data_IF_100764036596
#
_entry.id   IF_100764036596
#
_cell.length_a   1.000
_cell.length_b   1.000
_cell.length_c   1.000
_cell.angle_alpha   90.00
_cell.angle_beta   90.00
_cell.angle_gamma   90.00
#
_symmetry.space_group_name_H-M   'P 1'
#
loop_
_entity.id
_entity.type
_entity.pdbx_description
1 polymer ?
#
# COMPACT_ATOMS: atom_id res chain seq x y z
N UNK A 1 -13.43 33.90 24.37
CA UNK A 1 -12.61 33.49 23.19
C UNK A 1 -12.90 34.09 22.32
N UNK A 2 -13.01 35.30 22.15
CA UNK A 2 -13.21 36.29 20.82
C UNK A 2 -11.78 37.38 21.41
N UNK A 3 -10.46 36.64 21.75
CA UNK A 3 -9.62 37.73 21.77
C UNK A 3 -8.66 37.26 20.49
N UNK A 4 -8.11 38.31 20.29
CA UNK A 4 -7.43 38.47 18.80
C UNK A 4 -6.53 37.44 18.63
N UNK A 5 -6.04 36.72 17.85
CA UNK A 5 -4.97 36.04 17.57
C UNK A 5 -3.98 36.45 16.82
N UNK A 6 -2.92 36.47 17.79
CA UNK A 6 -1.50 37.43 17.42
C UNK A 6 -0.30 36.28 16.84
N UNK A 7 -0.20 35.82 15.92
CA UNK A 7 0.93 34.88 15.40
C UNK A 7 2.81 35.23 15.98
N UNK A 8 3.20 34.95 16.88
CA UNK A 8 4.15 35.26 17.30
C UNK A 8 5.28 35.07 16.34
N UNK A 9 5.25 33.99 15.97
CA UNK A 9 5.91 33.44 14.39
C UNK A 9 6.00 33.92 12.97
N UNK A 10 4.67 34.62 12.74
CA UNK A 10 4.79 35.19 11.42
C UNK A 10 4.57 36.68 12.10
N UNK A 11 5.14 37.73 10.90
CA UNK A 11 4.90 39.19 10.90
C UNK A 11 3.33 39.26 10.11
N UNK A 12 2.39 40.14 10.83
CA UNK A 12 0.82 39.85 10.15
C UNK A 12 1.42 40.81 8.93
N UNK A 13 1.12 40.19 7.36
CA UNK A 13 0.66 41.28 6.41
C UNK A 13 -0.55 42.21 6.80
N UNK A 14 -0.23 43.54 6.32
CA UNK A 14 -1.10 44.65 7.12
C UNK A 14 -2.71 44.52 7.09
N UNK A 15 -3.29 43.46 6.47
CA UNK A 15 -4.80 42.71 6.38
C UNK A 15 -5.46 42.40 7.18
N UNK A 16 -4.75 41.13 8.69
CA UNK A 16 -5.79 40.63 9.27
C UNK A 16 -6.33 41.64 10.59
N UNK A 17 -7.19 42.14 10.01
CA UNK A 17 -7.91 42.90 11.44
C UNK A 17 -8.91 41.64 11.69
N UNK A 18 -8.59 41.00 12.70
CA UNK A 18 -10.01 40.60 13.63
C UNK A 18 -9.77 39.22 13.48
N UNK A 19 -8.96 37.84 13.16
CA UNK A 19 -9.33 36.72 13.20
C UNK A 19 -9.43 36.43 14.82
N UNK A 20 -10.30 36.25 15.82
CA UNK A 20 -10.55 35.64 16.99
C UNK A 20 -9.51 34.45 16.99
N UNK A 21 -8.93 34.24 18.26
CA UNK A 21 -8.45 32.54 18.34
C UNK A 21 -9.63 31.25 17.89
N UNK A 22 -10.51 31.88 18.10
CA UNK A 22 -12.03 30.79 17.71
C UNK A 22 -11.82 30.23 16.55
N UNK A 23 -11.45 31.87 15.52
CA UNK A 23 -11.54 31.41 14.19
C UNK A 23 -10.25 31.07 13.92
N UNK A 24 -9.29 31.18 14.54
CA UNK A 24 -8.17 30.73 13.50
C UNK A 24 -7.58 28.75 13.89
N UNK A 25 -8.36 28.59 14.97
CA UNK A 25 -8.54 27.10 15.84
C UNK A 25 -9.67 26.38 14.58
N UNK A 26 -10.69 27.13 14.58
CA UNK A 26 -11.85 26.48 13.72
C UNK A 26 -11.82 26.57 12.23
N UNK A 27 -11.22 27.48 11.77
CA UNK A 27 -11.47 27.92 10.88
C UNK A 27 -9.97 27.42 9.79
N UNK A 28 -8.74 28.04 10.11
CA UNK A 28 -7.56 27.92 9.77
C UNK A 28 -7.17 26.82 10.04
N UNK A 29 -7.13 26.01 10.82
CA UNK A 29 -6.16 25.07 11.78
C UNK A 29 -6.94 23.67 11.04
N UNK A 30 -8.28 23.64 11.89
CA UNK A 30 -9.36 22.44 11.65
C UNK A 30 -9.93 22.24 9.83
N UNK A 31 -10.58 22.97 9.98
CA UNK A 31 -11.52 23.07 8.51
C UNK A 31 -10.30 22.92 7.40
N UNK A 32 -9.32 23.70 7.88
CA UNK A 32 -8.20 23.29 6.32
C UNK A 32 -7.53 22.46 6.57
N UNK A 33 -7.57 21.55 7.58
CA UNK A 33 -6.56 20.24 8.07
C UNK A 33 -7.70 19.10 7.60
N UNK A 34 -9.26 19.54 7.84
CA UNK A 34 -10.08 18.41 7.11
C UNK A 34 -10.47 18.70 5.66
N UNK A 35 -10.33 19.49 5.04
CA UNK A 35 -10.52 19.64 4.00
C UNK A 35 -9.08 19.22 3.14
N UNK A 36 -7.98 19.39 3.45
CA UNK A 36 -6.61 19.01 2.78
C UNK A 36 -6.99 16.71 3.35
N UNK A 37 -7.69 16.65 4.44
CA UNK A 37 -7.43 15.00 4.77
C UNK A 37 -8.35 14.45 3.83
N UNK A 38 -9.80 15.27 3.62
CA UNK A 38 -10.78 14.91 2.49
C UNK A 38 -10.59 14.96 0.99
N UNK A 39 -9.52 16.17 0.45
CA UNK A 39 -9.13 15.76 -0.46
C UNK A 39 -8.11 14.44 -0.98
N UNK A 40 -6.73 14.74 0.14
CA UNK A 40 -6.37 13.88 -0.18
C UNK A 40 -6.72 12.03 -0.40
N UNK A 41 -7.92 11.75 0.68
CA UNK A 41 -8.59 10.67 0.58
C UNK A 41 -9.62 10.58 -0.48
N UNK A 42 -10.18 11.46 -1.36
CA UNK A 42 -10.87 11.94 -2.67
C UNK A 42 -9.89 11.66 -3.61
N UNK A 43 -8.41 12.20 -3.69
CA UNK A 43 -7.53 11.94 -4.88
C UNK A 43 -7.06 10.53 -4.79
N UNK A 44 -6.83 9.86 -3.28
CA UNK A 44 -6.62 8.46 -3.31
C UNK A 44 -7.96 7.84 -3.66
N UNK A 45 -8.56 7.64 -3.51
CA UNK A 45 -9.93 6.69 -3.55
C UNK A 45 -10.42 7.22 -4.28
N UNK A 46 -10.59 7.95 -5.76
CA UNK A 46 -10.88 8.44 -6.92
C UNK A 46 -12.32 6.81 -7.06
N UNK A 47 -13.09 7.32 -8.18
CA UNK A 47 -14.55 6.27 -8.12
C UNK A 47 -13.73 5.25 -8.67
N UNK A 48 -13.01 4.97 -9.80
CA UNK A 48 -11.90 4.38 -10.41
C UNK A 48 -11.37 3.11 -9.36
N UNK A 49 -10.74 3.29 -8.17
CA UNK A 49 -9.94 2.99 -7.67
C UNK A 49 -11.08 2.29 -6.00
N UNK A 50 -11.95 3.19 -5.98
CA UNK A 50 -13.08 2.50 -5.08
C UNK A 50 -13.67 1.17 -5.84
N UNK A 51 -14.10 1.37 -7.17
CA UNK A 51 -14.60 0.27 -7.94
C UNK A 51 -13.68 -0.91 -7.82
N UNK A 52 -12.67 -0.98 -8.25
CA UNK A 52 -11.08 -1.98 -8.20
C UNK A 52 -11.45 -2.59 -6.84
N UNK A 53 -11.34 -1.76 -5.49
CA UNK A 53 -11.82 -2.73 -4.27
C UNK A 53 -12.78 -2.81 -4.34
N UNK A 54 -13.69 -2.57 -4.48
CA UNK A 54 -15.36 -3.08 -4.38
C UNK A 54 -15.24 -4.44 -5.24
N UNK A 55 -14.65 -4.48 -6.59
CA UNK A 55 -14.54 -5.60 -7.54
C UNK A 55 -13.84 -6.54 -6.73
N UNK A 56 -12.62 -6.60 -5.99
CA UNK A 56 -11.97 -7.38 -5.47
C UNK A 56 -12.26 -7.95 -3.84
N UNK A 57 -12.75 -7.29 -3.31
CA UNK A 57 -13.79 -7.99 -2.49
C UNK A 57 -14.21 -8.81 -3.00
N UNK A 58 -15.27 -8.94 -4.09
CA UNK A 58 -15.68 -10.71 -4.51
C UNK A 58 -15.32 -11.26 -4.44
N UNK A 59 -13.83 -11.41 -4.64
CA UNK A 59 -12.97 -12.89 -3.96
C UNK A 59 -12.88 -13.19 -2.90
N UNK A 60 -13.19 -12.24 -1.74
CA UNK A 60 -12.84 -12.61 -0.10
C UNK A 60 -14.64 -12.96 0.02
N UNK A 61 -15.61 -12.87 -0.60
CA UNK A 61 -16.79 -13.42 -0.18
C UNK A 61 -17.11 -14.63 -0.14
N UNK A 62 -18.13 -15.41 0.84
CA UNK A 62 -18.18 -16.92 0.47
C UNK A 62 -18.56 -17.05 -1.15
N UNK A 63 -19.56 -16.99 -1.44
CA UNK A 63 -19.61 -17.15 -2.87
C UNK A 63 -19.26 -15.67 -3.67
N UNK A 64 -18.60 -16.28 -4.54
CA UNK A 64 -17.45 -15.42 -5.73
C UNK A 64 -18.58 -15.14 -6.76
N UNK A 65 -18.73 -13.87 -6.61
CA UNK A 65 -19.25 -13.16 -7.84
C UNK A 65 -18.27 -12.86 -9.27
N UNK A 66 -19.11 -14.19 -10.28
CA UNK A 66 -18.28 -14.64 -11.22
C UNK A 66 -18.09 -13.11 -12.24
N UNK A 67 -19.36 -12.55 -12.03
CA UNK A 67 -19.49 -11.20 -13.34
C UNK A 67 -18.60 -10.59 -12.68
N UNK A 68 -18.85 -9.86 -11.56
CA UNK A 68 -17.70 -9.00 -11.02
C UNK A 68 -15.87 -9.25 -11.27
N UNK A 69 -15.63 -10.31 -11.29
CA UNK A 69 -14.36 -10.93 -11.34
C UNK A 69 -13.90 -10.59 -12.61
N UNK A 70 -15.00 -11.20 -14.36
CA UNK A 70 -14.51 -10.70 -15.34
C UNK A 70 -14.56 -9.16 -15.72
N UNK A 71 -15.71 -8.91 -15.11
CA UNK A 71 -15.61 -7.39 -15.22
C UNK A 71 -14.53 -6.47 -14.47
N UNK A 72 -13.62 -7.62 -13.37
CA UNK A 72 -12.17 -6.61 -13.22
C UNK A 72 -11.41 -6.61 -14.04
N UNK A 73 -11.37 -7.91 -14.36
CA UNK A 73 -10.25 -8.48 -15.62
C UNK A 73 -10.37 -7.52 -16.66
N UNK A 74 -11.42 -7.66 -17.27
CA UNK A 74 -11.84 -7.17 -18.50
C UNK A 74 -11.52 -5.33 -18.54
N UNK A 75 -11.86 -4.37 -17.55
CA UNK A 75 -11.51 -3.43 -17.35
C UNK A 75 -10.21 -3.06 -16.79
N UNK A 76 -9.63 -3.42 -15.81
CA UNK A 76 -8.19 -3.09 -15.21
C UNK A 76 -7.11 -3.93 -15.61
N UNK A 77 -7.24 -5.26 -16.32
CA UNK A 77 -5.95 -6.07 -16.43
C UNK A 77 -6.70 -6.53 -17.73
N UNK A 78 -6.89 -5.46 -18.77
CA UNK A 78 -6.96 -6.41 -20.31
C UNK A 78 -5.07 -6.82 -21.29
N UNK A 79 -4.47 -6.56 -20.69
CA UNK A 79 -3.33 -6.58 -21.13
C UNK A 79 -2.55 -8.18 -20.30
N UNK A 80 -3.02 -8.12 -19.27
CA UNK A 80 -2.19 -9.25 -18.63
C UNK A 80 -3.53 -10.85 -19.14
N UNK A 81 -4.53 -10.59 -19.16
CA UNK A 81 -5.13 -11.53 -20.22
C UNK A 81 -5.55 -11.86 -21.63
N UNK A 82 -5.57 -12.62 -22.37
CA UNK A 82 -5.72 -13.34 -23.39
C UNK A 82 -7.21 -12.94 -23.56
N UNK A 83 -7.99 -13.01 -24.82
CA UNK A 83 -9.23 -13.30 -24.64
C UNK A 83 -9.82 -14.72 -24.93
N UNK A 84 -9.00 -15.68 -24.79
CA UNK A 84 -9.18 -17.58 -24.51
C UNK A 84 -9.06 -17.51 -23.07
N UNK A 85 -8.01 -17.16 -22.52
CA UNK A 85 -7.51 -16.94 -21.00
C UNK A 85 -8.93 -16.32 -19.93
N UNK A 86 -9.58 -14.98 -20.69
CA UNK A 86 -11.01 -14.89 -20.08
C UNK A 86 -12.07 -15.63 -19.91
N UNK A 87 -12.40 -16.63 -21.07
CA UNK A 87 -13.45 -17.64 -21.01
C UNK A 87 -13.29 -18.58 -20.16
N UNK A 88 -11.37 -19.14 -20.56
CA UNK A 88 -11.18 -20.13 -19.49
C UNK A 88 -11.49 -19.24 -17.76
N UNK A 89 -11.21 -18.62 -17.05
CA UNK A 89 -11.14 -17.86 -16.30
C UNK A 89 -12.48 -18.13 -15.48
N UNK A 90 -13.63 -17.65 -16.34
CA UNK A 90 -14.74 -18.30 -15.98
C UNK A 90 -15.27 -19.32 -16.02
N UNK A 91 -14.97 -20.38 -16.43
CA UNK A 91 -15.05 -21.62 -16.26
C UNK A 91 -13.77 -22.28 -14.58
N UNK A 92 -12.77 -21.64 -15.03
CA UNK A 92 -11.94 -21.81 -13.64
C UNK A 92 -13.04 -21.34 -12.03
N UNK A 93 -13.80 -20.37 -12.51
CA UNK A 93 -14.04 -19.51 -10.96
C UNK A 93 -15.42 -20.45 -10.78
N UNK A 94 -15.77 -21.09 -11.95
CA UNK A 94 -17.28 -22.17 -11.14
C UNK A 94 -16.72 -22.98 -10.59
N UNK A 95 -15.86 -23.74 -11.04
CA UNK A 95 -15.20 -24.68 -10.06
C UNK A 95 -14.53 -24.38 -9.07
N UNK A 96 -13.69 -23.52 -9.36
CA UNK A 96 -13.21 -22.85 -7.86
C UNK A 96 -14.47 -22.65 -6.69
N UNK A 97 -15.50 -21.99 -6.78
CA UNK A 97 -16.46 -21.21 -6.02
C UNK A 97 -17.18 -22.88 -5.47
N UNK A 98 -17.09 -23.80 -6.40
CA UNK A 98 -17.97 -25.33 -6.12
C UNK A 98 -16.76 -25.75 -5.06
N UNK A 99 -15.71 -25.66 -5.15
CA UNK A 99 -14.59 -26.38 -4.40
C UNK A 99 -14.30 -25.59 -2.93
N UNK A 100 -14.64 -23.85 -2.66
CA UNK A 100 -14.30 -23.03 -1.79
C UNK A 100 -15.26 -23.63 -1.01
N UNK A 101 -16.38 -23.71 -1.36
CA UNK A 101 -17.43 -24.17 -0.50
C UNK A 101 -17.45 -25.53 0.38
N UNK A 102 -16.75 -26.27 -0.42
CA UNK A 102 -16.66 -27.64 0.02
C UNK A 102 -15.26 -28.21 1.16
N UNK A 103 -14.27 -27.16 0.89
CA UNK A 103 -13.31 -27.26 1.10
C UNK A 103 -12.96 -26.57 2.83
N UNK A 104 -12.92 -27.21 4.00
CA UNK A 104 -12.71 -26.26 4.78
C UNK A 104 -11.43 -25.16 4.83
N UNK A 105 -10.61 -25.26 4.97
CA UNK A 105 -9.41 -24.87 5.09
C UNK A 105 -9.46 -23.24 3.68
N UNK A 106 -10.54 -23.41 2.69
CA UNK A 106 -10.43 -22.68 1.48
C UNK A 106 -12.16 -21.85 2.30
N UNK A 107 -12.60 -22.36 2.76
CA UNK A 107 -14.23 -21.67 3.46
C UNK A 107 -13.92 -20.40 4.25
N UNK A 108 -12.51 -20.91 5.45
CA UNK A 108 -12.08 -19.41 6.24
C UNK A 108 -11.35 -18.97 5.96
N UNK A 109 -10.95 -19.06 4.80
CA UNK A 109 -10.08 -17.47 4.33
C UNK A 109 -11.05 -16.26 4.12
N UNK A 110 -10.83 -15.40 5.18
CA UNK A 110 -11.46 -13.99 5.35
C UNK A 110 -11.08 -12.85 4.49
N UNK A 111 -9.92 -13.34 4.19
CA UNK A 111 -9.18 -11.91 3.37
C UNK A 111 -8.17 -12.97 1.93
N UNK A 112 -8.12 -11.52 0.91
CA UNK A 112 -7.51 -12.23 0.13
C UNK A 112 -6.28 -12.68 0.52
N UNK A 113 -5.57 -12.48 1.29
CA UNK A 113 -4.39 -13.04 1.12
C UNK A 113 -3.94 -14.32 2.24
N UNK A 114 -5.17 -14.86 3.03
CA UNK A 114 -5.49 -15.73 3.14
C UNK A 114 -5.92 -16.76 2.42
N UNK A 115 -6.72 -16.43 1.41
CA UNK A 115 -6.95 -16.78 0.05
C UNK A 115 -5.99 -17.48 -0.51
N UNK A 116 -4.77 -16.73 -0.85
CA UNK A 116 -3.40 -17.07 -1.62
C UNK A 116 -2.68 -17.59 -0.79
N UNK A 117 -2.48 -17.44 0.46
CA UNK A 117 -2.10 -18.65 1.32
C UNK A 117 -2.30 -19.90 1.51
N UNK A 118 -3.88 -19.95 1.28
CA UNK A 118 -4.39 -21.57 1.78
C UNK A 118 -4.70 -22.46 -0.05
N UNK A 119 -4.23 -21.55 -0.97
CA UNK A 119 -4.48 -21.41 -2.39
C UNK A 119 -3.23 -22.67 -2.82
N UNK A 120 -1.60 -22.00 -2.20
CA UNK A 120 -0.76 -22.34 -2.14
C UNK A 120 -0.41 -23.67 -1.41
N UNK A 121 -0.74 -23.95 -0.22
CA UNK A 121 -0.61 -24.98 1.04
C UNK A 121 -1.18 -25.97 0.69
N UNK A 122 -2.47 -25.75 -0.30
CA UNK A 122 -3.08 -26.85 -0.98
C UNK A 122 -2.62 -27.70 -2.08
N UNK A 123 -1.87 -26.41 -2.38
CA UNK A 123 -1.21 -26.95 -3.93
C UNK A 123 -2.00 -26.55 -5.36
N UNK A 124 -3.00 -26.24 -5.08
CA UNK A 124 -4.26 -25.54 -6.04
C UNK A 124 -3.82 -24.56 -6.49
N UNK A 125 -2.80 -24.18 -6.50
CA UNK A 125 -2.25 -22.84 -7.27
C UNK A 125 -1.93 -22.82 -8.77
N UNK A 126 -1.55 -24.55 -8.99
CA UNK A 126 -1.42 -24.91 -10.58
C UNK A 126 -2.55 -25.28 -11.18
N UNK A 127 -3.53 -25.84 -10.53
CA UNK A 127 -4.99 -26.02 -11.07
C UNK A 127 -5.80 -24.86 -11.45
N UNK A 128 -5.90 -23.85 -10.33
CA UNK A 128 -5.97 -22.66 -10.63
C UNK A 128 -5.50 -21.53 -10.94
N UNK A 129 -4.77 -22.05 -12.06
CA UNK A 129 -3.74 -21.18 -12.50
C UNK A 129 -4.12 -19.30 -12.46
N UNK A 130 -5.34 -19.32 -13.07
CA UNK A 130 -5.85 -17.72 -13.96
C UNK A 130 -6.64 -17.11 -12.13
N UNK A 131 -7.20 -17.80 -11.69
CA UNK A 131 -7.64 -17.69 -10.12
C UNK A 131 -6.49 -17.04 -9.14
N UNK A 132 -5.29 -17.89 -9.76
CA UNK A 132 -4.16 -17.63 -8.66
C UNK A 132 -3.55 -15.99 -9.47
N UNK A 133 -3.53 -16.03 -10.89
CA UNK A 133 -2.71 -14.74 -11.19
C UNK A 133 -3.71 -13.95 -10.82
N UNK A 134 -4.92 -13.58 -11.10
CA UNK A 134 -6.37 -12.76 -10.49
C UNK A 134 -5.56 -11.84 -9.48
N UNK A 135 -5.85 -13.25 -8.40
CA UNK A 135 -5.71 -13.20 -6.70
C UNK A 135 -3.68 -12.05 -6.11
N UNK A 136 -3.11 -12.56 -7.11
CA UNK A 136 -1.62 -11.81 -7.22
C UNK A 136 -1.65 -10.93 -8.04
N UNK A 137 -2.60 -10.24 -9.19
CA UNK A 137 -2.49 -9.09 -9.92
C UNK A 137 -3.08 -7.87 -8.69
N UNK A 138 -4.07 -8.37 -8.32
CA UNK A 138 -4.58 -7.47 -6.80
C UNK A 138 -3.65 -7.26 -5.84
N UNK A 139 -2.78 -8.53 -5.54
CA UNK A 139 -2.13 -8.31 -4.11
C UNK A 139 -1.14 -7.63 -3.99
N UNK A 140 -0.80 -7.85 -5.36
CA UNK A 140 0.39 -6.70 -5.78
C UNK A 140 0.24 -5.38 -5.96
N UNK A 141 -0.70 -4.91 -7.14
CA UNK A 141 -1.57 -3.86 -6.84
C UNK A 141 -1.41 -3.02 -5.91
N UNK A 142 -2.43 -3.53 -4.57
CA UNK A 142 -2.35 -3.23 -3.24
C UNK A 142 -0.97 -2.79 -2.51
N UNK A 143 -0.35 -3.83 -2.37
CA UNK A 143 0.93 -4.16 -1.94
C UNK A 143 1.93 -2.73 -2.42
N UNK A 144 2.19 -2.40 -4.20
CA UNK A 144 2.94 -1.46 -4.55
C UNK A 144 2.31 -0.26 -3.84
N UNK A 145 1.11 0.04 -3.84
CA UNK A 145 0.68 1.62 -3.85
C UNK A 145 1.03 1.76 -2.00
N UNK A 146 1.08 0.92 -1.21
CA UNK A 146 1.44 1.00 0.13
C UNK A 146 2.93 1.36 0.37
N UNK A 147 3.74 0.77 -0.83
CA UNK A 147 5.08 0.47 -0.24
C UNK A 147 5.84 1.83 -1.24
N UNK A 148 4.98 2.36 -2.43
CA UNK A 148 5.44 3.35 -2.66
C UNK A 148 5.28 4.76 -2.06
N UNK A 149 4.08 4.79 -1.13
CA UNK A 149 3.59 5.90 0.08
C UNK A 149 4.73 5.94 1.25
N UNK A 150 4.74 4.36 1.46
CA UNK A 150 5.40 4.45 3.10
C UNK A 150 7.31 4.53 2.67
N UNK A 151 7.75 4.89 1.22
CA UNK A 151 8.95 5.17 0.60
C UNK A 151 9.00 6.60 0.61
N UNK A 152 7.80 7.50 0.25
CA UNK A 152 7.84 8.89 -0.18
C UNK A 152 7.58 9.88 1.81
N UNK A 153 6.72 8.85 2.51
CA UNK A 153 6.59 9.32 3.82
C UNK A 153 8.46 9.68 4.44
N UNK A 154 9.10 8.33 4.35
CA UNK A 154 10.79 8.04 4.64
C UNK A 154 11.26 8.89 4.10
N UNK A 155 11.11 9.39 2.72
CA UNK A 155 11.96 10.55 1.90
C UNK A 155 11.81 11.77 2.54
N UNK A 156 10.71 12.19 2.62
CA UNK A 156 10.00 13.19 3.34
C UNK A 156 10.88 13.82 4.60
N UNK A 157 11.05 12.31 5.27
CA UNK A 157 11.54 12.78 6.98
C UNK A 157 13.09 12.95 6.77
N UNK A 158 13.95 12.17 6.12
CA UNK A 158 15.06 12.40 5.45
C UNK A 158 15.48 13.58 4.87
N UNK A 159 15.01 14.43 3.51
CA UNK A 159 15.10 15.33 2.85
C UNK A 159 14.70 16.60 4.02
N UNK A 160 13.99 16.62 4.14
CA UNK A 160 12.55 17.64 4.77
C UNK A 160 12.62 17.76 5.83
N UNK A 161 12.90 17.11 6.65
CA UNK A 161 12.98 17.16 8.56
C UNK A 161 13.94 17.51 8.90
N UNK A 162 15.45 16.71 8.54
CA UNK A 162 16.57 16.21 8.72
C UNK A 162 17.16 17.62 8.01
N UNK A 163 16.89 18.02 7.09
CA UNK A 163 17.20 19.28 6.29
C UNK A 163 19.02 18.78 6.06
N UNK A 164 18.76 17.31 5.35
CA UNK A 164 20.07 16.95 5.26
C UNK A 164 20.40 16.93 3.69
N UNK A 165 21.68 17.88 3.44
CA UNK A 165 22.48 17.70 2.14
C UNK A 165 23.06 16.41 1.86
N UNK A 166 22.67 15.35 0.99
CA UNK A 166 23.44 14.26 0.96
C UNK A 166 23.15 13.63 -0.52
N UNK A 167 23.99 12.49 -1.33
CA UNK A 167 23.94 11.98 -2.66
C UNK A 167 23.24 11.15 -2.47
N UNK A 168 22.50 11.23 -3.63
CA UNK A 168 21.14 10.12 -4.53
C UNK A 168 21.46 8.47 -3.91
N UNK A 169 22.76 8.89 -4.38
CA UNK A 169 23.34 7.02 -3.73
C UNK A 169 22.57 6.40 -2.24
N UNK A 170 23.78 7.17 -1.48
CA UNK A 170 23.81 7.15 0.05
C UNK A 170 22.20 7.23 0.52
N UNK A 171 21.12 8.30 0.05
CA UNK A 171 19.64 8.10 0.50
C UNK A 171 18.94 7.16 -0.01
N UNK A 172 19.13 6.57 -1.37
CA UNK A 172 18.67 5.59 -1.93
C UNK A 172 19.14 4.33 -0.98
N UNK A 173 20.31 4.49 -0.55
CA UNK A 173 20.66 2.64 0.66
C UNK A 173 19.92 3.32 1.82
N UNK A 174 20.16 4.42 2.97
CA UNK A 174 19.31 4.58 3.63
C UNK A 174 17.97 4.60 3.69
N UNK A 175 17.40 4.54 2.85
CA UNK A 175 15.58 4.40 2.63
C UNK A 175 15.80 3.13 2.25
N UNK A 176 16.10 2.35 1.91
CA UNK A 176 15.91 1.19 2.00
C UNK A 176 15.96 0.07 3.08
N UNK A 177 17.26 1.18 3.79
CA UNK A 177 17.06 0.04 5.06
C UNK A 177 16.02 0.79 6.03
N UNK A 178 15.76 1.85 6.15
CA UNK A 178 14.33 2.23 6.75
C UNK A 178 12.93 1.79 6.39
N UNK A 179 12.90 1.54 5.17
CA UNK A 179 11.55 1.18 4.50
C UNK A 179 11.23 -0.34 5.16
N UNK A 180 12.81 -1.21 4.72
CA UNK A 180 12.69 -2.56 5.27
C UNK A 180 12.91 -2.83 6.82
N UNK A 181 13.11 -2.21 7.31
CA UNK A 181 13.55 -1.46 8.72
C UNK A 181 13.19 -3.50 9.40
N UNK A 182 11.98 -4.05 9.50
CA UNK A 182 11.58 -5.29 10.21
C UNK A 182 12.62 -6.60 9.70
N UNK A 183 13.53 -6.30 8.08
CA UNK A 183 13.85 -7.16 7.85
C UNK A 183 15.08 -6.82 8.25
N UNK A 184 15.79 -5.43 8.28
CA UNK A 184 16.63 -4.89 8.68
C UNK A 184 17.27 -5.91 10.45
N UNK A 185 16.56 -5.57 11.14
CA UNK A 185 16.34 -5.95 12.09
C UNK A 185 16.86 -7.15 12.92
N UNK A 186 16.68 -7.93 11.40
CA UNK A 186 16.85 -9.84 11.86
C UNK A 186 18.46 -9.97 11.29
N UNK A 187 19.08 -9.14 10.73
CA UNK A 187 20.77 -8.70 10.95
C UNK A 187 20.77 -8.24 11.92
N UNK A 188 22.30 -9.87 12.77
CA UNK A 188 23.29 -8.68 13.96
C UNK A 188 24.15 -7.72 13.31
N UNK A 189 24.29 -6.71 14.00
CA UNK A 189 25.56 -5.62 13.53
C UNK A 189 26.59 -6.59 14.13
N UNK A 190 26.97 -7.54 14.06
CA UNK A 190 28.57 -8.90 14.25
C UNK A 190 28.65 -9.34 13.15
N UNK A 191 27.70 -10.17 13.10
CA UNK A 191 27.72 -10.82 11.39
C UNK A 191 27.69 -9.21 10.11
N UNK A 192 26.94 -8.63 10.28
CA UNK A 192 27.47 -7.08 9.01
C UNK A 192 28.97 -7.04 8.59
N UNK A 193 29.69 -7.08 10.20
CA UNK A 193 31.28 -6.35 10.24
C UNK A 193 32.26 -7.41 9.53
N UNK A 194 31.79 -8.72 10.31
CA UNK A 194 32.17 -10.04 9.77
C UNK A 194 32.37 -9.95 8.32
N UNK A 195 31.59 -10.06 7.84
CA UNK A 195 31.06 -10.29 6.55
C UNK A 195 31.67 -9.04 5.49
N UNK A 196 31.80 -7.86 6.20
CA UNK A 196 31.95 -6.69 5.46
C UNK A 196 33.74 -6.86 5.85
N UNK A 197 34.41 -7.40 6.52
CA UNK A 197 35.64 -7.82 6.79
C UNK A 197 36.07 -8.52 5.85
N UNK A 198 35.56 -9.85 5.51
CA UNK A 198 35.48 -10.64 4.62
C UNK A 198 35.92 -10.40 3.18
N UNK A 199 34.29 -9.49 2.62
CA UNK A 199 34.74 -8.85 1.28
C UNK A 199 35.73 -8.23 1.01
N UNK A 200 36.70 -7.64 1.70
CA UNK A 200 37.97 -6.77 1.08
C UNK A 200 39.08 -7.07 1.48
N UNK A 201 39.22 -7.85 2.21
CA UNK A 201 40.92 -8.16 3.29
C UNK A 201 41.21 -7.12 3.71
N UNK A 202 39.94 -6.27 4.39
CA UNK A 202 40.47 -4.95 4.99
C UNK A 202 40.29 -5.43 6.34
N UNK A 203 41.16 -5.28 7.60
CA UNK A 203 41.21 -4.89 8.82
C UNK A 203 40.56 -3.89 9.25
N UNK A 204 39.42 -3.79 9.71
CA UNK A 204 38.89 -3.27 10.54
C UNK A 204 39.13 -3.63 11.76
N UNK A 205 39.96 -2.85 12.49
CA UNK A 205 40.64 -2.42 13.52
C UNK A 205 39.94 -1.52 14.34
N UNK A 206 38.88 -2.35 15.20
CA UNK A 206 38.30 -1.34 16.33
C UNK A 206 38.84 -0.54 17.22
#
# INVERSE_FOLDING_TARGET
MEAPYTSTRYRPRKKDLHVTFGHYYRVDLFNATLDKQLHELNSRFNEETIELLSLSSSLSSKEINLDEICLLVEKYYPQDFTDQEKIQLRYQLEIFNIEKSKNINLSGASTISDLCKSLVDTKKHETYYLVDRVIRLILTLLVSTATIERGFSAMKIFKNRLRNKMSDDYLANSLVIYIEKEIAENFGSESIIDEFKNLKGRRAEL
#
